data_IF_441990101748
#
_entry.id   IF_441990101748
#
_cell.length_a   1.000
_cell.length_b   1.000
_cell.length_c   1.000
_cell.angle_alpha   90.00
_cell.angle_beta   90.00
_cell.angle_gamma   90.00
#
_symmetry.space_group_name_H-M   'P 1'
#
loop_
_entity.id
_entity.type
_entity.pdbx_description
1 polymer ?
#
# COMPACT_ATOMS: atom_id res chain seq x y z
N UNK A 1 12.18 19.51 -6.60
CA UNK A 1 11.78 18.32 -6.03
C UNK A 1 11.34 18.92 -5.06
N UNK A 2 10.13 18.99 -4.32
CA UNK A 2 9.55 19.60 -2.66
C UNK A 2 8.82 18.71 -1.90
N UNK A 3 7.77 17.44 -2.76
CA UNK A 3 7.01 16.63 -2.27
C UNK A 3 7.58 15.25 -2.79
N UNK A 4 7.17 14.00 -1.59
CA UNK A 4 8.20 12.75 -1.75
C UNK A 4 6.86 12.11 -1.56
N UNK A 5 6.07 11.56 -2.42
CA UNK A 5 4.66 10.21 -2.07
C UNK A 5 5.65 8.85 -2.46
N UNK A 6 5.05 7.96 -1.02
CA UNK A 6 5.28 6.86 -0.63
C UNK A 6 4.23 5.92 -1.02
N UNK A 7 3.96 4.66 -1.76
CA UNK A 7 3.37 3.84 -1.35
C UNK A 7 3.89 3.07 -0.02
N UNK A 8 3.33 2.14 0.82
CA UNK A 8 2.96 1.49 1.55
C UNK A 8 3.51 0.02 1.13
N UNK A 9 2.50 -0.81 0.66
CA UNK A 9 3.28 -1.84 0.80
C UNK A 9 3.97 -2.29 -0.57
N UNK A 10 4.72 -3.16 0.19
CA UNK A 10 6.15 -3.42 -1.04
C UNK A 10 7.02 -2.33 -0.85
N UNK A 11 7.31 -1.24 -0.58
CA UNK A 11 7.88 -0.07 -0.13
C UNK A 11 8.24 0.51 1.19
N UNK A 12 7.17 0.58 1.97
CA UNK A 12 7.56 1.28 3.10
C UNK A 12 7.42 0.36 4.42
N UNK A 13 6.28 -0.83 3.96
CA UNK A 13 6.03 -1.65 4.45
C UNK A 13 6.37 -3.42 4.10
N UNK A 14 6.18 -4.33 4.60
CA UNK A 14 6.39 -5.80 4.29
C UNK A 14 6.53 -6.31 5.04
N UNK A 15 6.08 -7.83 4.59
CA UNK A 15 5.40 -9.18 5.93
C UNK A 15 6.86 -9.01 6.05
N UNK A 16 7.36 -9.86 7.27
CA UNK A 16 8.44 -10.14 7.34
C UNK A 16 8.79 -11.74 6.94
N UNK A 17 9.32 -12.02 6.07
CA UNK A 17 9.55 -13.45 5.48
C UNK A 17 10.06 -14.24 6.48
N UNK A 18 11.10 -14.05 7.18
CA UNK A 18 11.31 -14.88 8.25
C UNK A 18 10.36 -15.75 8.82
N UNK A 19 9.12 -14.94 9.20
CA UNK A 19 7.98 -15.64 10.19
C UNK A 19 6.62 -16.05 9.13
N UNK A 20 7.11 -15.96 7.66
CA UNK A 20 6.06 -16.60 6.92
C UNK A 20 6.37 -18.19 6.37
N UNK A 21 5.28 -18.40 6.76
CA UNK A 21 5.33 -20.10 6.43
C UNK A 21 5.01 -19.81 5.36
N UNK A 22 5.19 -21.50 4.65
CA UNK A 22 4.44 -21.87 3.45
C UNK A 22 3.35 -21.86 2.82
N UNK A 23 2.43 -22.13 3.68
CA UNK A 23 1.18 -22.38 3.93
C UNK A 23 0.48 -20.70 3.83
N UNK A 24 1.24 -19.67 4.67
CA UNK A 24 0.68 -18.09 4.76
C UNK A 24 1.08 -17.84 3.01
N UNK A 25 1.88 -18.46 2.46
CA UNK A 25 2.62 -17.36 1.27
C UNK A 25 1.45 -18.39 -0.18
N UNK A 26 1.18 -19.58 0.22
CA UNK A 26 -0.27 -20.08 -0.66
C UNK A 26 -1.48 -19.40 -0.31
N UNK A 27 -1.74 -19.20 0.56
CA UNK A 27 -2.86 -18.10 1.13
C UNK A 27 -3.23 -17.53 0.13
N UNK A 28 -1.67 -16.08 0.04
CA UNK A 28 -1.81 -15.30 -0.96
C UNK A 28 -1.13 -15.28 -2.31
N UNK A 29 -1.33 -17.01 -2.96
CA UNK A 29 -0.69 -16.61 -4.05
C UNK A 29 -1.92 -16.01 -5.16
N UNK A 30 -3.06 -15.80 -4.75
CA UNK A 30 -3.98 -14.90 -5.63
C UNK A 30 -3.20 -13.33 -5.65
N UNK A 31 -2.49 -13.08 -4.89
CA UNK A 31 -2.16 -11.59 -4.93
C UNK A 31 -0.71 -11.49 -5.85
N UNK A 32 0.04 -12.74 -6.57
CA UNK A 32 0.92 -12.94 -7.30
C UNK A 32 0.72 -12.71 -8.58
N UNK A 33 -0.60 -12.11 -8.95
CA UNK A 33 -1.54 -12.32 -10.68
C UNK A 33 -0.64 -10.71 -11.08
N UNK A 34 -0.79 -10.64 -12.53
CA UNK A 34 0.05 -9.39 -12.97
C UNK A 34 -1.55 -8.12 -12.89
N UNK A 35 -2.67 -8.94 -12.44
CA UNK A 35 -4.17 -7.94 -11.68
C UNK A 35 -4.73 -8.08 -10.99
N UNK A 36 -4.69 -7.87 -10.19
CA UNK A 36 -5.01 -7.60 -8.57
C UNK A 36 -6.82 -8.38 -8.86
N UNK A 37 -7.10 -9.24 -8.29
CA UNK A 37 -8.32 -9.77 -8.30
C UNK A 37 -9.37 -8.84 -7.63
N UNK A 38 -10.49 -8.95 -8.24
CA UNK A 38 -11.51 -7.55 -8.32
C UNK A 38 -12.32 -7.70 -6.50
N UNK A 39 -12.04 -8.87 -6.32
CA UNK A 39 -12.53 -9.13 -4.69
C UNK A 39 -11.30 -8.48 -3.63
N UNK A 40 -10.52 -8.40 -4.01
CA UNK A 40 -9.42 -7.88 -2.99
C UNK A 40 -9.22 -6.23 -4.18
N UNK A 41 -9.09 -6.19 -4.90
CA UNK A 41 -9.52 -4.85 -5.08
C UNK A 41 -10.30 -3.98 -4.94
N UNK A 42 -12.00 -4.63 -4.61
CA UNK A 42 -13.19 -4.38 -3.67
C UNK A 42 -12.78 -3.94 -2.50
N UNK A 43 -11.66 -4.77 -1.94
CA UNK A 43 -11.58 -4.91 -0.14
C UNK A 43 -11.13 -3.61 -0.21
N UNK A 44 -9.54 -3.37 -0.85
CA UNK A 44 -8.71 -2.81 -0.52
C UNK A 44 -9.19 -0.92 -1.21
N UNK A 45 -10.40 -0.71 -2.10
CA UNK A 45 -11.35 0.11 -2.36
C UNK A 45 -12.20 0.62 -0.83
N UNK A 46 -12.17 -0.44 0.16
CA UNK A 46 -13.22 -0.25 0.99
C UNK A 46 -14.50 -0.60 0.76
N UNK A 47 -14.97 -0.82 -0.08
CA UNK A 47 -16.52 -0.92 -0.60
C UNK A 47 -17.06 -2.62 -1.03
N UNK A 48 -15.60 -3.71 -0.43
CA UNK A 48 -16.02 -4.94 0.81
C UNK A 48 -15.54 -4.85 2.06
N UNK A 49 -16.14 -5.96 2.49
CA UNK A 49 -15.76 -5.71 4.33
C UNK A 49 -14.45 -7.19 4.19
N UNK A 50 -14.18 -7.24 5.67
CA UNK A 50 -13.46 -8.51 5.74
C UNK A 50 -14.12 -9.64 5.93
N UNK A 51 -15.65 -9.55 6.47
CA UNK A 51 -16.46 -10.68 6.17
C UNK A 51 -16.25 -11.55 4.49
N UNK A 52 -16.70 -10.81 4.04
CA UNK A 52 -17.05 -10.88 2.39
C UNK A 52 -16.13 -11.28 1.88
N UNK A 53 -14.72 -10.53 2.19
CA UNK A 53 -13.26 -11.27 1.11
C UNK A 53 -12.90 -12.28 2.33
N UNK A 54 -13.40 -12.70 3.69
CA UNK A 54 -12.90 -14.33 3.89
C UNK A 54 -13.87 -15.19 3.27
N UNK A 55 -15.11 -14.91 3.10
CA UNK A 55 -15.86 -15.66 2.74
C UNK A 55 -15.58 -16.13 1.14
N UNK A 56 -15.14 -14.97 0.16
CA UNK A 56 -14.64 -15.45 -0.63
C UNK A 56 -13.37 -15.80 -0.88
N UNK A 57 -12.61 -15.97 -0.20
CA UNK A 57 -11.30 -16.62 -0.11
C UNK A 57 -11.71 -18.50 0.49
N UNK A 58 -12.53 -18.77 1.68
CA UNK A 58 -13.48 -19.46 2.08
C UNK A 58 -13.79 -20.26 0.95
N UNK A 59 -14.17 -19.65 -0.02
CA UNK A 59 -15.33 -20.70 -1.16
C UNK A 59 -14.00 -20.64 -2.48
N UNK A 60 -13.02 -20.15 -2.42
CA UNK A 60 -11.89 -19.94 -3.20
C UNK A 60 -10.85 -21.30 -3.55
N UNK A 61 -10.99 -21.42 -1.60
CA UNK A 61 -9.72 -22.33 -0.94
C UNK A 61 -10.50 -23.77 -0.45
N UNK A 62 -11.93 -23.48 -0.48
CA UNK A 62 -12.42 -24.65 0.44
C UNK A 62 -11.91 -25.06 1.94
N UNK A 63 -11.40 -23.40 2.49
CA UNK A 63 -11.17 -23.73 3.92
C UNK A 63 -12.02 -22.72 4.36
N UNK A 64 -12.39 -23.38 6.13
CA UNK A 64 -13.52 -22.76 7.01
C UNK A 64 -13.04 -20.98 7.00
N UNK A 65 -14.30 -20.23 6.48
CA UNK A 65 -14.14 -18.85 6.77
C UNK A 65 -13.27 -18.26 8.21
N UNK A 66 -13.22 -19.09 9.38
CA UNK A 66 -12.49 -18.60 10.27
C UNK A 66 -11.27 -18.80 10.36
N UNK A 67 -10.79 -19.83 9.40
CA UNK A 67 -9.34 -20.28 9.14
C UNK A 67 -8.82 -19.41 8.40
N UNK A 68 -9.80 -18.65 7.16
CA UNK A 68 -9.58 -17.61 6.10
C UNK A 68 -8.96 -16.32 7.52
N UNK A 69 -10.07 -15.59 7.65
CA UNK A 69 -10.07 -14.81 8.73
C UNK A 69 -8.99 -14.88 9.87
N UNK A 70 -8.15 -15.81 10.17
CA UNK A 70 -7.31 -16.12 11.03
C UNK A 70 -5.98 -15.39 10.51
N UNK A 71 -6.06 -16.04 8.88
CA UNK A 71 -4.76 -16.28 8.39
C UNK A 71 -4.92 -14.59 7.76
N UNK A 72 -5.81 -13.93 7.60
CA UNK A 72 -6.06 -12.41 6.92
C UNK A 72 -5.40 -11.83 8.25
N UNK A 73 -5.80 -11.94 10.03
CA UNK A 73 -5.31 -11.07 10.77
C UNK A 73 -3.66 -11.38 10.63
N UNK A 74 -3.24 -12.11 10.45
CA UNK A 74 -1.86 -13.00 11.07
C UNK A 74 -0.84 -11.81 9.49
N UNK A 75 -1.61 -12.02 8.49
CA UNK A 75 -0.87 -11.02 7.26
C UNK A 75 -0.76 -9.82 7.64
N UNK A 76 -1.75 -8.84 8.70
CA UNK A 76 -1.56 -8.15 9.15
C UNK A 76 -0.92 -7.52 10.05
N UNK A 77 -0.58 -8.66 11.38
CA UNK A 77 0.26 -8.48 12.31
C UNK A 77 1.70 -8.94 12.17
N UNK A 78 1.72 -9.46 10.79
CA UNK A 78 3.30 -9.76 10.15
C UNK A 78 3.91 -8.53 9.54
N UNK A 79 2.88 -7.65 9.36
CA UNK A 79 3.36 -6.18 8.64
C UNK A 79 4.64 -5.44 9.21
N UNK A 80 5.85 -5.58 9.17
CA UNK A 80 7.01 -4.65 9.36
C UNK A 80 7.25 -3.75 8.32
N UNK A 81 8.16 -2.38 8.89
CA UNK A 81 8.59 -0.77 8.31
C UNK A 81 9.86 -1.77 8.04
N UNK A 82 10.38 -2.03 6.72
CA UNK A 82 11.62 -1.74 5.80
C UNK A 82 12.76 -1.27 6.06
N UNK A 83 13.44 -1.92 7.00
CA UNK A 83 14.14 -1.01 7.44
C UNK A 83 15.32 0.17 6.15
N UNK A 84 15.85 -0.14 5.32
CA UNK A 84 16.60 0.58 4.36
C UNK A 84 15.09 1.68 3.95
N UNK A 85 14.22 1.54 4.07
CA UNK A 85 12.79 2.64 3.33
C UNK A 85 12.68 3.43 4.79
N UNK A 86 12.12 3.18 5.83
CA UNK A 86 12.39 3.53 7.02
C UNK A 86 12.76 4.68 7.55
N UNK A 87 14.87 4.40 7.24
CA UNK A 87 15.74 5.39 7.19
C UNK A 87 15.71 6.16 6.28
N UNK A 88 15.55 6.24 5.03
CA UNK A 88 15.79 6.80 3.88
C UNK A 88 14.03 8.06 4.04
N UNK A 89 13.23 7.18 4.63
CA UNK A 89 12.09 8.28 5.14
C UNK A 89 12.59 9.64 6.36
N UNK A 90 13.13 8.73 7.05
CA UNK A 90 13.78 9.84 8.58
C UNK A 90 14.60 10.72 8.24
N UNK A 91 15.23 10.40 7.05
CA UNK A 91 16.50 11.32 6.34
C UNK A 91 15.75 12.07 5.44
N UNK A 92 14.69 11.83 4.67
CA UNK A 92 14.13 13.00 3.92
C UNK A 92 13.60 13.98 4.57
N UNK A 93 12.84 13.35 6.04
CA UNK A 93 12.30 14.90 6.36
C UNK A 93 12.77 15.64 7.21
N UNK A 94 14.05 14.77 7.76
CA UNK A 94 15.67 16.08 8.44
C UNK A 94 16.07 16.71 7.31
N UNK A 95 16.05 16.18 6.06
CA UNK A 95 16.22 17.52 4.78
C UNK A 95 15.52 18.59 4.56
N UNK A 96 14.06 18.38 5.25
CA UNK A 96 13.04 19.58 5.00
C UNK A 96 12.40 18.56 4.10
N UNK A 97 12.10 17.67 3.14
CA UNK A 97 11.11 17.56 2.10
C UNK A 97 9.91 17.06 2.83
N UNK A 98 8.73 17.53 2.00
CA UNK A 98 7.57 16.92 2.77
C UNK A 98 6.83 15.87 2.02
N UNK A 99 6.57 14.71 3.04
CA UNK A 99 5.95 13.22 2.68
C UNK A 99 5.22 13.14 2.93
N UNK A 100 4.62 12.76 1.83
CA UNK A 100 2.95 11.82 1.70
C UNK A 100 3.12 10.41 1.66
N UNK A 101 1.47 9.91 1.97
CA UNK A 101 1.79 8.14 1.30
C UNK A 101 0.09 8.35 0.30
N UNK A 102 0.20 7.75 -0.44
CA UNK A 102 -0.51 7.04 -1.56
C UNK A 102 -0.60 5.18 -1.57
N UNK A 103 -1.76 5.04 -1.26
CA UNK A 103 -1.32 3.29 -1.14
C UNK A 103 -3.45 2.63 -1.45
N UNK A 104 -2.91 1.97 -2.07
CA UNK A 104 -3.91 0.71 -2.17
C UNK A 104 -4.36 -0.39 -0.77
N UNK A 105 -4.75 0.25 0.23
CA UNK A 105 -4.73 -0.55 1.73
C UNK A 105 -6.05 -0.46 2.02
N UNK A 106 -6.05 -1.54 2.66
CA UNK A 106 -7.94 -1.84 3.35
C UNK A 106 -7.60 -1.54 4.65
N UNK A 107 -9.11 -1.26 5.11
CA UNK A 107 -9.13 -0.40 6.68
C UNK A 107 -8.15 -1.27 7.60
N UNK A 108 -8.42 -2.91 8.02
CA UNK A 108 -7.10 -3.58 8.57
C UNK A 108 -5.85 -3.36 8.62
N UNK A 109 -5.31 -3.31 7.16
CA UNK A 109 -3.93 -3.19 7.37
C UNK A 109 -4.04 -1.42 7.78
N UNK A 110 -4.35 -1.01 7.26
CA UNK A 110 -4.41 0.55 6.85
C UNK A 110 -3.95 0.82 8.75
N UNK A 111 -5.17 0.49 9.45
CA UNK A 111 -5.06 1.13 10.96
C UNK A 111 -3.94 0.10 11.76
N UNK A 112 -3.50 -0.72 11.53
CA UNK A 112 -2.68 -1.21 11.64
C UNK A 112 -1.13 -0.52 11.66
N UNK A 113 -1.21 -0.28 10.46
CA UNK A 113 0.07 0.45 9.78
C UNK A 113 0.50 1.79 10.49
N UNK A 114 -0.22 2.65 10.68
CA UNK A 114 -0.88 3.96 11.42
C UNK A 114 -0.07 3.67 13.03
N UNK A 115 0.22 2.36 13.52
CA UNK A 115 0.73 2.60 14.64
C UNK A 115 2.41 2.68 14.88
N UNK A 116 3.11 2.08 13.53
CA UNK A 116 4.21 2.30 13.53
C UNK A 116 4.94 4.16 13.48
N UNK A 117 6.19 4.32 14.39
CA UNK A 117 6.59 5.35 14.72
C UNK A 117 6.89 6.30 13.18
N UNK A 118 7.21 5.81 12.21
CA UNK A 118 7.66 5.92 10.91
C UNK A 118 6.51 7.03 9.98
N UNK A 119 5.37 6.17 10.38
CA UNK A 119 4.12 7.19 9.87
C UNK A 119 3.68 8.01 10.31
N UNK A 120 4.42 8.44 11.82
CA UNK A 120 4.35 9.86 12.03
C UNK A 120 4.93 11.23 11.46
N UNK A 121 5.97 10.43 10.40
CA UNK A 121 6.78 11.41 9.79
C UNK A 121 6.14 11.91 8.40
N UNK A 122 5.22 11.74 7.73
CA UNK A 122 4.00 11.98 7.11
C UNK A 122 3.13 13.19 7.06
N UNK A 123 3.27 13.87 6.32
CA UNK A 123 2.83 15.37 6.53
C UNK A 123 1.12 15.12 5.90
N UNK A 124 1.14 13.99 5.27
CA UNK A 124 -0.44 13.41 4.81
C UNK A 124 -0.25 12.16 4.31
N UNK A 125 -2.09 11.74 4.02
CA UNK A 125 -2.06 10.76 2.88
C UNK A 125 -3.49 10.81 2.46
N UNK A 126 -3.49 9.90 1.69
CA UNK A 126 -4.85 9.52 0.89
C UNK A 126 -4.78 8.04 0.69
N UNK A 127 -5.48 7.20 1.30
CA UNK A 127 -5.44 5.58 1.42
C UNK A 127 -6.82 5.27 0.36
N UNK A 128 -7.01 4.39 -0.23
CA UNK A 128 -8.06 3.61 -1.30
C UNK A 128 -8.93 3.66 -0.25
N UNK A 129 -9.27 2.55 0.91
CA UNK A 129 -10.20 2.44 1.61
C UNK A 129 -10.68 3.65 1.99
N UNK A 130 -10.69 5.09 2.73
CA UNK A 130 -11.38 6.23 2.70
C UNK A 130 -12.05 6.81 1.42
N UNK A 131 -11.03 6.59 0.62
CA UNK A 131 -11.32 7.54 -1.11
C UNK A 131 -12.36 6.69 -1.82
N UNK A 132 -12.53 5.35 -1.67
CA UNK A 132 -13.19 4.70 -2.45
C UNK A 132 -12.88 4.75 -4.11
N UNK A 133 -11.34 4.92 -4.29
CA UNK A 133 -10.90 4.89 -5.33
C UNK A 133 -9.49 4.27 -5.01
N UNK A 134 -8.86 3.76 -6.42
CA UNK A 134 -7.62 2.94 -6.05
C UNK A 134 -6.27 4.11 -7.61
N UNK A 135 -5.31 3.29 -7.03
CA UNK A 135 -3.78 3.45 -8.12
C UNK A 135 -4.50 1.92 -8.91
N UNK A 136 -3.88 2.34 -10.07
CA UNK A 136 -3.73 3.51 -10.72
C UNK A 136 -5.12 3.99 -11.37
N UNK A 137 -6.24 4.36 -10.99
CA UNK A 137 -7.40 5.29 -11.32
C UNK A 137 -7.00 6.52 -11.12
N UNK A 138 -6.28 7.90 -12.51
CA UNK A 138 -6.48 9.15 -11.89
C UNK A 138 -7.30 9.57 -10.84
N UNK A 139 -7.98 9.19 -10.50
CA UNK A 139 -8.68 10.51 -9.45
C UNK A 139 -8.16 10.27 -7.68
N UNK A 140 -7.78 8.94 -7.41
CA UNK A 140 -6.82 8.74 -6.25
C UNK A 140 -5.89 10.06 -6.14
N UNK A 141 -4.95 10.00 -7.26
CA UNK A 141 -3.45 11.30 -7.49
C UNK A 141 -4.42 12.42 -7.20
N UNK A 142 -5.46 12.43 -7.89
CA UNK A 142 -5.56 14.12 -7.99
C UNK A 142 -6.40 14.50 -6.87
N UNK A 143 -6.91 13.44 -5.97
CA UNK A 143 -7.22 13.78 -4.40
C UNK A 143 -6.32 14.21 -3.69
N UNK A 144 -5.01 13.68 -3.85
CA UNK A 144 -3.72 13.82 -2.94
C UNK A 144 -3.26 14.93 -3.67
N UNK A 145 -3.02 15.25 -4.75
CA UNK A 145 -2.68 17.01 -5.10
C UNK A 145 -3.33 18.10 -4.75
N UNK A 146 -4.72 17.91 -4.68
CA UNK A 146 -5.74 18.70 -4.60
C UNK A 146 -5.81 18.88 -3.17
N UNK A 147 -5.51 18.28 -2.43
CA UNK A 147 -5.99 18.19 -0.67
C UNK A 147 -4.73 18.87 0.00
N UNK A 148 -3.72 18.63 -0.67
CA UNK A 148 -2.17 18.89 0.26
C UNK A 148 -2.08 20.28 -0.89
N UNK A 149 -2.20 20.64 -2.20
CA UNK A 149 -1.96 21.65 -2.84
C UNK A 149 -0.20 21.20 -3.42
N UNK A 150 -0.54 20.26 -3.94
CA UNK A 150 0.66 19.98 -4.74
C UNK A 150 0.77 19.61 -6.35
N UNK A 151 1.78 20.86 -6.48
CA UNK A 151 2.39 20.34 -7.73
C UNK A 151 3.01 19.40 -8.01
N UNK A 152 2.31 19.06 -9.36
CA UNK A 152 3.11 17.44 -9.90
C UNK A 152 4.74 17.56 -10.16
N UNK A 153 4.71 18.89 -10.96
CA UNK A 153 5.86 18.65 -11.86
C UNK A 153 6.99 19.11 -10.13
N UNK A 154 6.93 19.63 -9.02
CA UNK A 154 7.27 19.12 -7.72
C UNK A 154 7.44 18.10 -7.15
N UNK A 155 6.94 17.09 -7.37
CA UNK A 155 6.37 15.69 -6.80
C UNK A 155 6.76 14.58 -7.59
N UNK A 156 7.62 13.51 -6.72
CA UNK A 156 7.80 12.58 -6.86
C UNK A 156 7.24 11.17 -5.91
N UNK A 157 6.86 10.14 -6.79
CA UNK A 157 6.29 9.37 -6.51
C UNK A 157 7.20 7.75 -6.55
N UNK A 158 7.05 7.15 -5.43
CA UNK A 158 7.86 6.16 -5.35
C UNK A 158 6.75 5.03 -5.32
N UNK A 159 6.87 3.90 -5.86
CA UNK A 159 5.83 2.77 -5.96
C UNK A 159 6.12 1.40 -6.48
N UNK A 160 5.86 0.48 -6.07
CA UNK A 160 6.48 -0.92 -6.53
C UNK A 160 6.08 -1.53 -8.11
N UNK A 161 4.83 -0.68 -7.93
CA UNK A 161 3.88 -1.16 -9.69
C UNK A 161 4.16 0.08 -10.61
N UNK A 162 4.74 -0.32 -11.72
CA UNK A 162 5.13 0.11 -12.87
C UNK A 162 4.04 1.20 -13.75
N UNK A 163 2.59 0.20 -13.50
CA UNK A 163 1.53 0.81 -13.54
C UNK A 163 0.72 2.25 -12.78
N UNK A 164 1.26 2.31 -11.32
CA UNK A 164 0.94 3.28 -10.60
C UNK A 164 1.98 4.70 -11.03
N UNK A 165 3.13 3.95 -11.50
CA UNK A 165 3.87 5.38 -11.74
C UNK A 165 3.33 5.82 -12.74
N UNK A 166 3.52 5.43 -14.11
CA UNK A 166 2.48 5.80 -15.12
C UNK A 166 1.62 6.31 -15.25
N UNK A 167 0.62 6.22 -14.26
CA UNK A 167 -0.65 7.13 -14.21
C UNK A 167 -0.20 8.22 -13.12
N UNK A 168 0.89 8.18 -12.06
CA UNK A 168 1.51 9.86 -11.80
C UNK A 168 2.35 10.66 -13.24
N UNK A 169 2.61 9.75 -13.93
CA UNK A 169 3.55 10.57 -14.78
C UNK A 169 2.32 11.02 -15.98
N UNK A 170 1.62 10.58 -16.07
CA UNK A 170 0.61 11.07 -16.82
C UNK A 170 -0.43 12.57 -16.57
N UNK A 171 -0.17 12.56 -15.26
CA UNK A 171 -0.47 13.52 -14.39
C UNK A 171 0.30 14.90 -14.13
N UNK A 172 1.95 14.15 -14.94
CA UNK A 172 2.96 15.68 -14.98
C UNK A 172 3.65 15.25 -13.73
N UNK A 173 3.57 13.80 -13.03
CA UNK A 173 4.37 14.32 -11.24
C UNK A 173 5.84 13.45 -12.17
N UNK A 174 6.71 13.61 -11.21
CA UNK A 174 7.70 12.50 -11.00
C UNK A 174 7.35 10.79 -10.83
N UNK A 175 8.08 9.83 -11.00
CA UNK A 175 8.16 8.49 -10.18
C UNK A 175 9.48 7.38 -10.66
N UNK A 176 9.19 7.08 -9.73
CA UNK A 176 10.48 5.86 -9.03
C UNK A 176 9.81 4.40 -9.17
N UNK A 177 9.98 3.98 -9.64
CA UNK A 177 9.57 2.29 -9.50
C UNK A 177 10.76 1.76 -8.18
N UNK A 178 9.99 1.31 -7.23
CA UNK A 178 10.41 0.50 -6.35
C UNK A 178 10.78 -0.84 -6.48
N UNK A 179 12.09 -1.31 -6.06
CA UNK A 179 12.54 -2.62 -6.27
C UNK A 179 12.88 -3.41 -5.01
N UNK A 180 12.98 -4.23 -3.84
CA UNK A 180 13.08 -4.59 -2.71
C UNK A 180 14.46 -5.49 -3.18
N UNK A 181 15.09 -5.81 -4.18
CA UNK A 181 15.95 -6.47 -4.85
C UNK A 181 17.12 -5.96 -4.80
N UNK A 182 17.07 -4.45 -5.06
CA UNK A 182 18.37 -3.49 -5.17
C UNK A 182 18.76 -2.87 -3.66
N UNK A 183 18.10 -3.42 -2.49
CA UNK A 183 18.78 -3.03 -1.27
C UNK A 183 19.64 -3.52 -0.83
#
# INVERSE_FOLDING_TARGET
MKNIVFDLGGVLFARDKSKCTPELLEFFSFLRTPRMPLFWEEYDRGTSTLEEVTATISGMTGRPVETCAAVLRLAVDLQEPVKPTERLVGDLKAAGYRLYVLSNMSREFIDFLRRFPVYGLFDGEVVSCEEHTVKPEPRIYEILLERYGLTPSETLFIDDREMNIEAAAALGAYGITFSLHNT
#
